data_IF_873380296430
#
_entry.id   IF_873380296430
#
_cell.length_a   1.000
_cell.length_b   1.000
_cell.length_c   1.000
_cell.angle_alpha   90.00
_cell.angle_beta   90.00
_cell.angle_gamma   90.00
#
_symmetry.space_group_name_H-M   'P 1'
#
loop_
_entity.id
_entity.type
_entity.pdbx_description
1 polymer ?
#
# COMPACT_ATOMS: atom_id res chain seq x y z
N UNK A 1 6.77 5.51 -12.86
CA UNK A 1 7.72 6.40 -12.02
C UNK A 1 6.97 6.82 -10.73
N UNK A 2 7.05 5.52 -9.69
CA UNK A 2 6.52 6.24 -8.10
C UNK A 2 7.55 7.19 -7.77
N UNK A 3 6.35 8.06 -6.95
CA UNK A 3 7.78 8.87 -6.33
C UNK A 3 8.38 8.23 -5.04
N UNK A 4 9.35 8.92 -4.57
CA UNK A 4 9.86 8.54 -3.05
C UNK A 4 8.62 8.74 -1.77
N UNK A 5 7.96 9.21 -1.96
CA UNK A 5 6.76 9.51 -1.10
C UNK A 5 6.03 8.11 -0.63
N UNK A 6 5.72 7.44 -1.96
CA UNK A 6 5.08 6.34 -2.18
C UNK A 6 5.45 5.01 -1.37
N UNK A 7 6.81 5.17 -1.49
CA UNK A 7 7.73 4.46 -0.60
C UNK A 7 7.55 4.25 0.51
N UNK A 8 7.36 5.13 1.17
CA UNK A 8 7.79 5.60 2.47
C UNK A 8 5.98 5.16 3.05
N UNK A 9 5.34 5.51 2.23
CA UNK A 9 3.54 5.36 2.91
C UNK A 9 3.70 3.83 2.73
N UNK A 10 4.46 3.14 2.04
CA UNK A 10 4.70 1.41 1.83
C UNK A 10 4.99 0.83 3.11
N UNK A 11 5.84 1.46 3.29
CA UNK A 11 6.94 0.97 5.02
C UNK A 11 5.93 0.94 5.87
N UNK A 12 4.60 2.09 5.98
CA UNK A 12 4.04 2.18 7.81
C UNK A 12 2.94 1.59 7.27
N UNK A 13 2.49 0.49 6.60
CA UNK A 13 1.56 -0.48 6.78
C UNK A 13 0.78 -0.87 7.71
N UNK A 14 -0.45 -1.08 8.12
CA UNK A 14 -1.09 -1.72 9.23
C UNK A 14 -0.88 -3.27 8.97
N UNK A 15 -1.07 -3.70 10.15
CA UNK A 15 -0.40 -5.22 10.27
C UNK A 15 -1.28 -6.03 9.69
N UNK A 16 -2.98 -5.83 9.88
CA UNK A 16 -4.06 -6.39 9.02
C UNK A 16 -3.45 -6.26 7.10
N UNK A 17 -2.45 -5.40 6.56
CA UNK A 17 -2.60 -4.92 5.28
C UNK A 17 -3.56 -6.33 4.31
N UNK A 18 -2.48 -7.00 5.01
CA UNK A 18 -2.72 -8.61 3.37
C UNK A 18 -4.07 -9.22 3.84
N UNK A 19 -4.73 -8.82 5.10
CA UNK A 19 -6.35 -9.01 5.57
C UNK A 19 -7.14 -8.87 4.13
N UNK A 20 -8.09 -9.72 3.88
CA UNK A 20 -8.68 -9.35 2.66
C UNK A 20 -10.15 -9.17 3.39
N UNK A 21 -10.84 -8.30 4.41
CA UNK A 21 -11.85 -7.69 4.75
C UNK A 21 -12.37 -6.41 3.97
N UNK A 22 -13.42 -7.01 3.49
CA UNK A 22 -13.81 -5.27 2.52
C UNK A 22 -14.15 -4.30 3.41
N UNK A 23 -14.61 -4.33 4.42
CA UNK A 23 -15.03 -3.39 5.62
C UNK A 23 -13.64 -2.79 5.65
N UNK A 24 -12.58 -3.21 6.40
CA UNK A 24 -11.50 -2.96 6.78
C UNK A 24 -10.85 -2.05 5.82
N UNK A 25 -10.77 -2.79 4.41
CA UNK A 25 -10.13 -2.10 2.97
C UNK A 25 -11.30 -0.59 3.14
N UNK A 26 -12.25 -0.61 3.38
CA UNK A 26 -13.17 0.48 2.95
C UNK A 26 -12.47 1.84 4.18
N UNK A 27 -12.53 1.23 5.27
CA UNK A 27 -12.40 2.31 6.90
C UNK A 27 -10.86 2.54 6.20
N UNK A 28 -10.11 1.56 5.84
CA UNK A 28 -8.51 2.99 5.95
C UNK A 28 -8.80 3.51 4.23
N UNK A 29 -9.51 3.40 3.54
CA UNK A 29 -9.71 4.65 1.77
C UNK A 29 -10.25 5.37 3.01
N UNK A 30 -11.26 5.21 3.44
CA UNK A 30 -11.98 7.07 4.15
C UNK A 30 -11.43 7.31 5.10
N UNK A 31 -10.32 6.46 5.63
CA UNK A 31 -9.89 7.00 6.61
C UNK A 31 -8.49 7.61 6.10
N UNK A 32 -8.36 7.61 4.93
CA UNK A 32 -7.38 8.34 4.00
C UNK A 32 -7.79 9.50 3.63
N UNK A 33 -8.62 9.70 2.96
CA UNK A 33 -9.62 10.75 2.65
C UNK A 33 -10.09 11.75 3.77
N UNK A 34 -10.07 11.10 4.85
CA UNK A 34 -10.17 11.90 6.21
C UNK A 34 -9.62 13.26 6.52
N UNK A 35 -10.07 14.63 6.47
CA UNK A 35 -9.65 15.99 6.38
C UNK A 35 -8.54 16.07 7.15
N UNK A 36 -8.68 15.47 8.65
CA UNK A 36 -7.95 15.82 9.75
C UNK A 36 -6.30 14.76 9.15
N UNK A 37 -6.67 13.58 8.59
CA UNK A 37 -5.15 13.16 8.44
C UNK A 37 -4.01 14.32 7.11
N UNK A 38 -5.05 14.17 6.23
CA UNK A 38 -4.54 15.03 4.62
C UNK A 38 -4.55 16.34 5.13
N UNK A 39 -5.04 17.15 6.39
CA UNK A 39 -4.77 18.43 6.66
C UNK A 39 -2.76 18.09 7.32
N UNK A 40 -2.87 17.20 7.92
CA UNK A 40 -1.79 17.19 8.69
C UNK A 40 -0.42 16.76 7.74
N UNK A 41 -0.85 15.83 7.15
CA UNK A 41 0.49 15.55 5.91
C UNK A 41 0.49 16.78 4.81
N UNK A 42 -0.05 17.53 4.67
CA UNK A 42 -0.17 18.80 3.95
C UNK A 42 0.33 20.07 4.45
N UNK A 43 0.33 19.82 6.42
CA UNK A 43 0.95 20.93 6.71
C UNK A 43 2.42 20.07 7.02
N UNK A 44 3.03 18.95 7.02
CA UNK A 44 4.38 18.40 7.37
C UNK A 44 4.98 18.39 5.87
N UNK A 45 4.35 18.09 5.01
CA UNK A 45 5.26 17.58 3.33
C UNK A 45 4.98 18.64 2.19
N UNK A 46 3.63 19.31 2.31
CA UNK A 46 3.47 20.43 1.27
C UNK A 46 2.49 20.08 0.62
N UNK A 47 2.22 18.37 0.60
CA UNK A 47 1.23 17.79 -0.27
C UNK A 47 0.21 16.81 0.33
N UNK A 48 -0.94 16.30 -0.54
CA UNK A 48 -1.81 15.53 0.19
C UNK A 48 -1.43 14.34 -0.76
N UNK A 49 -1.36 13.33 0.69
CA UNK A 49 -1.22 11.83 0.69
C UNK A 49 -1.92 11.65 -0.42
N UNK A 50 -1.31 10.36 -1.54
CA UNK A 50 -1.99 9.64 -2.28
C UNK A 50 -2.51 8.23 -1.56
N UNK A 51 -3.90 8.35 -1.94
CA UNK A 51 -4.75 7.62 -0.98
C UNK A 51 -5.11 6.65 -2.57
N UNK A 52 -4.54 6.22 -3.21
CA UNK A 52 -4.78 5.48 -4.39
C UNK A 52 -4.45 4.29 -4.28
N UNK A 53 -3.36 3.68 -3.43
CA UNK A 53 -2.93 2.54 -3.02
C UNK A 53 -3.78 1.72 -2.31
N UNK A 54 -4.99 2.82 -1.19
CA UNK A 54 -6.09 2.02 -0.30
C UNK A 54 -7.55 1.49 -1.22
N UNK A 55 -7.94 2.76 -2.71
CA UNK A 55 -8.20 1.92 -3.14
C UNK A 55 -7.99 0.96 -4.07
N UNK A 56 -6.97 0.66 -4.68
CA UNK A 56 -6.51 -0.75 -5.32
C UNK A 56 -6.93 -1.78 -4.38
N UNK A 57 -6.69 -1.57 -2.98
CA UNK A 57 -6.71 -2.55 -2.04
C UNK A 57 -8.19 -2.87 -1.69
N UNK A 58 -9.29 -1.91 -1.75
CA UNK A 58 -10.61 -2.18 -1.78
C UNK A 58 -10.85 -2.87 -2.79
N UNK A 59 -10.59 -2.52 -4.15
CA UNK A 59 -11.07 -3.01 -5.42
C UNK A 59 -10.58 -4.52 -5.62
N UNK A 60 -9.30 -5.06 -5.02
CA UNK A 60 -9.14 -6.36 -5.00
C UNK A 60 -9.81 -7.02 -4.07
N UNK A 61 -10.21 -6.32 -2.99
CA UNK A 61 -11.05 -7.45 -1.84
C UNK A 61 -12.24 -7.38 -2.57
N UNK A 62 -12.59 -6.51 -3.25
CA UNK A 62 -14.04 -6.73 -3.80
C UNK A 62 -14.25 -7.83 -4.87
N UNK A 63 -13.02 -7.91 -5.41
CA UNK A 63 -12.77 -9.11 -6.31
C UNK A 63 -12.95 -10.39 -5.91
N UNK A 64 -12.06 -10.36 -4.93
CA UNK A 64 -11.88 -11.54 -4.04
C UNK A 64 -13.04 -12.05 -3.89
N UNK A 65 -14.27 -11.26 -2.65
CA UNK A 65 -15.16 -11.56 -2.38
C UNK A 65 -16.28 -11.82 -3.51
N UNK A 66 -16.08 -11.75 -4.47
CA UNK A 66 -17.12 -11.98 -5.60
C UNK A 66 -16.90 -13.34 -6.08
N UNK A 67 -15.59 -13.84 -6.22
CA UNK A 67 -15.00 -15.09 -6.71
C UNK A 67 -14.66 -15.73 -5.97
N UNK A 68 -15.10 -17.45 -6.51
CA UNK A 68 -15.02 -18.72 -5.65
C UNK A 68 -13.12 -18.48 -4.99
N UNK A 69 -13.96 -19.25 -3.42
CA UNK A 69 -12.53 -19.45 -2.73
C UNK A 69 -11.28 -19.57 -3.38
N UNK A 70 -11.36 -20.60 -4.21
CA UNK A 70 -9.98 -21.08 -4.92
C UNK A 70 -9.16 -19.79 -5.69
N UNK A 71 -10.28 -19.41 -6.71
CA UNK A 71 -10.07 -18.38 -7.38
C UNK A 71 -9.32 -16.40 -6.70
N UNK A 72 -10.13 -17.07 -5.56
CA UNK A 72 -10.05 -15.58 -4.44
C UNK A 72 -8.50 -15.92 -4.25
N UNK A 73 -7.97 -17.00 -3.42
CA UNK A 73 -6.84 -16.96 -3.08
C UNK A 73 -5.42 -17.00 -3.80
N UNK A 74 -6.15 -17.84 -5.60
CA UNK A 74 -4.98 -17.40 -6.44
C UNK A 74 -4.79 -15.81 -6.44
N UNK A 75 -5.53 -15.18 -6.57
CA UNK A 75 -5.56 -13.97 -6.98
C UNK A 75 -4.85 -12.85 -5.55
N UNK A 76 -4.97 -13.21 -4.77
CA UNK A 76 -4.47 -12.72 -3.49
C UNK A 76 -2.86 -13.16 -3.13
N UNK A 77 -2.58 -14.40 -3.36
CA UNK A 77 -1.16 -14.73 -3.67
C UNK A 77 -0.32 -14.28 -5.18
N UNK A 78 -1.24 -14.23 -6.18
CA UNK A 78 -0.73 -12.90 -6.96
C UNK A 78 -0.13 -11.38 -6.52
N UNK A 79 -1.03 -10.91 -6.15
CA UNK A 79 -0.78 -9.58 -5.68
C UNK A 79 -0.27 -9.48 -4.67
N UNK A 80 0.48 -10.66 -3.60
CA UNK A 80 1.75 -10.86 -2.38
C UNK A 80 2.70 -10.83 -3.29
N UNK A 81 3.00 -11.48 -4.52
CA UNK A 81 3.73 -11.57 -5.37
C UNK A 81 4.44 -10.57 -5.82
N UNK A 82 3.19 -10.07 -6.44
CA UNK A 82 3.65 -8.52 -6.82
C UNK A 82 3.84 -7.38 -6.14
N UNK A 83 3.39 -7.23 -4.49
CA UNK A 83 4.14 -6.28 -3.82
C UNK A 83 5.46 -7.32 -2.98
N UNK A 84 5.95 -7.83 -3.05
CA UNK A 84 7.23 -8.60 -2.80
C UNK A 84 7.93 -7.86 -3.96
N UNK A 85 7.17 -8.18 -5.19
CA UNK A 85 8.62 -7.89 -6.46
C UNK A 85 8.88 -6.55 -6.34
N UNK A 86 7.79 -5.95 -5.68
CA UNK A 86 8.03 -4.12 -5.65
C UNK A 86 9.10 -3.77 -4.70
N UNK A 87 8.92 -4.18 -3.87
CA UNK A 87 9.78 -4.10 -2.43
C UNK A 87 11.18 -4.87 -2.78
N UNK A 88 11.71 -5.54 -3.20
CA UNK A 88 12.75 -5.97 -4.01
C UNK A 88 12.83 -5.58 -4.92
N UNK A 89 12.54 -4.37 -5.46
CA UNK A 89 12.78 -3.82 -6.76
C UNK A 89 13.48 -2.50 -6.33
N UNK A 90 13.01 -2.21 -5.09
CA UNK A 90 13.83 -0.91 -4.36
C UNK A 90 14.74 -1.13 -4.26
N UNK A 91 15.52 0.05 -4.11
CA UNK A 91 17.08 0.37 -3.71
C UNK A 91 17.01 0.39 -2.55
N UNK A 92 18.13 -1.02 -1.72
CA UNK A 92 18.17 -1.15 -0.07
C UNK A 92 19.20 0.15 -0.08
N UNK A 93 19.08 0.75 1.22
CA UNK A 93 20.03 1.49 2.06
C UNK A 93 21.27 1.19 1.88
N UNK A 94 21.67 0.10 1.50
CA UNK A 94 22.92 -0.38 2.35
C UNK A 94 23.55 -0.69 0.36
N UNK A 95 23.00 -0.24 -0.54
CA UNK A 95 23.46 -0.14 -2.02
C UNK A 95 24.01 1.67 -2.06
N UNK A 96 23.07 2.09 -1.64
CA UNK A 96 23.51 3.33 -1.46
C UNK A 96 25.32 3.75 -0.93
N UNK A 97 25.43 3.48 -0.39
CA UNK A 97 27.02 3.39 0.67
C UNK A 97 27.54 2.73 0.51
N UNK A 98 29.16 2.88 -0.40
CA UNK A 98 30.09 2.19 -0.87
C UNK A 98 31.02 2.06 0.69
N UNK A 99 31.54 0.97 0.59
CA UNK A 99 32.68 1.27 1.83
C UNK A 99 34.14 2.33 2.03
N UNK A 100 34.19 2.96 2.54
CA UNK A 100 35.59 4.13 2.73
C UNK A 100 36.40 3.25 3.10
N UNK A 101 37.63 3.60 2.36
CA UNK A 101 38.49 2.97 2.37
C UNK A 101 39.62 3.75 3.94
#
# INVERSE_FOLDING_TARGET
MSNSKDIKDEANLPPDYYTCKASLAFDQWVGCLSVGKQLSSYYRYGEKTSCSKYWKKLKLCMKVKVRSEEAGNELMREFRQQEEQKQKAQPNVLDVWTVRE
#
